data_IF_859978781028
#
_entry.id   IF_859978781028
#
_cell.length_a   1.000
_cell.length_b   1.000
_cell.length_c   1.000
_cell.angle_alpha   90.00
_cell.angle_beta   90.00
_cell.angle_gamma   90.00
#
_symmetry.space_group_name_H-M   'P 1'
#
loop_
_entity.id
_entity.type
_entity.pdbx_description
1 polymer ?
#
# COMPACT_ATOMS: atom_id res chain seq x y z
N UNK A 1 -12.22 1.04 -7.39
CA UNK A 1 -12.18 0.61 -8.88
C UNK A 1 -10.96 0.30 -9.01
N UNK A 2 -10.02 -0.52 -9.63
CA UNK A 2 -8.99 -0.82 -10.17
C UNK A 2 -8.99 -0.17 -11.89
N UNK A 3 -7.90 0.28 -12.30
CA UNK A 3 -7.38 0.18 -14.06
C UNK A 3 -6.12 -0.04 -14.11
N UNK A 4 -5.44 -0.80 -14.92
CA UNK A 4 -4.46 -1.43 -15.40
C UNK A 4 -4.11 -0.84 -16.78
N UNK A 5 -2.59 -0.13 -17.11
CA UNK A 5 -2.55 0.33 -18.43
C UNK A 5 -1.12 -0.52 -18.45
N UNK A 6 -1.13 -0.78 -19.39
CA UNK A 6 0.47 -1.34 -20.41
C UNK A 6 1.64 -0.07 -20.93
N UNK A 7 2.85 0.46 -20.51
CA UNK A 7 3.78 1.45 -20.77
C UNK A 7 4.23 1.06 -22.38
N UNK A 8 4.08 1.54 -23.13
CA UNK A 8 4.49 1.81 -24.95
C UNK A 8 6.16 1.29 -24.57
N UNK A 9 6.57 0.58 -25.10
CA UNK A 9 7.68 0.33 -25.17
C UNK A 9 8.06 -0.04 -27.02
N UNK A 10 9.29 0.96 -26.87
CA UNK A 10 10.21 1.37 -28.30
C UNK A 10 10.31 -0.82 -28.71
N UNK A 11 9.89 -0.96 -30.04
CA UNK A 11 10.50 -2.29 -30.37
C UNK A 11 9.97 -3.44 -29.79
N UNK A 12 8.80 -3.31 -29.07
CA UNK A 12 8.25 -3.93 -28.06
C UNK A 12 7.07 -5.10 -28.97
N UNK A 13 6.46 -4.25 -30.21
CA UNK A 13 5.16 -4.78 -30.73
C UNK A 13 4.02 -4.53 -30.37
N UNK A 14 3.79 -4.09 -29.08
CA UNK A 14 2.79 -4.04 -28.41
C UNK A 14 2.00 -2.97 -28.34
N UNK A 15 1.23 -2.35 -28.64
CA UNK A 15 0.20 -0.86 -28.68
C UNK A 15 -0.01 -1.12 -27.31
N UNK A 16 0.67 -0.41 -26.69
CA UNK A 16 0.58 -0.18 -24.86
C UNK A 16 -1.17 0.78 -24.95
N UNK A 17 -1.92 0.64 -23.61
CA UNK A 17 -2.71 1.48 -23.45
C UNK A 17 -3.56 0.84 -22.35
N UNK A 18 -4.53 0.82 -22.60
CA UNK A 18 -5.16 0.01 -20.85
C UNK A 18 -5.56 -1.21 -21.51
N UNK A 19 -4.97 -2.18 -20.34
CA UNK A 19 -4.68 -3.41 -19.97
C UNK A 19 -6.10 -3.89 -19.29
N UNK A 20 -6.87 -2.56 -18.80
CA UNK A 20 -7.54 -3.12 -17.89
C UNK A 20 -8.45 -1.66 -17.72
N UNK A 21 -10.00 -1.52 -18.08
CA UNK A 21 -10.35 -0.31 -17.70
C UNK A 21 -11.01 -0.08 -16.06
N UNK A 22 -11.64 0.75 -15.91
CA UNK A 22 -11.97 0.95 -14.34
C UNK A 22 -13.01 0.04 -13.94
N UNK A 23 -12.57 -0.70 -13.47
CA UNK A 23 -13.74 -2.23 -13.01
C UNK A 23 -13.62 -2.25 -11.14
N UNK A 24 -14.45 -3.10 -10.67
CA UNK A 24 -14.44 -3.29 -9.22
C UNK A 24 -14.04 -4.63 -9.04
N UNK A 25 -12.62 -5.12 -8.60
CA UNK A 25 -12.65 -6.75 -8.99
C UNK A 25 -12.51 -7.73 -7.90
N UNK A 26 -13.16 -8.93 -7.68
CA UNK A 26 -13.53 -10.15 -6.75
C UNK A 26 -11.76 -10.16 -6.40
N UNK A 27 -11.57 -10.30 -5.34
CA UNK A 27 -10.27 -11.48 -4.49
C UNK A 27 -10.12 -12.73 -5.02
N UNK A 28 -9.62 -13.40 -5.26
CA UNK A 28 -9.23 -14.99 -5.35
C UNK A 28 -9.91 -15.35 -4.47
N UNK A 29 -11.04 -16.45 -4.86
CA UNK A 29 -11.52 -17.17 -2.98
C UNK A 29 -12.93 -16.37 -2.85
N UNK A 30 -13.27 -15.49 -3.36
CA UNK A 30 -14.55 -14.49 -2.70
C UNK A 30 -15.59 -15.71 -3.71
N UNK A 31 -16.81 -15.92 -3.44
CA UNK A 31 -17.99 -16.51 -3.07
C UNK A 31 -19.18 -15.38 -4.59
N UNK A 32 -20.17 -15.72 -4.99
CA UNK A 32 -20.75 -15.28 -5.75
C UNK A 32 -21.87 -14.66 -5.12
N UNK A 33 -22.05 -14.82 -4.13
CA UNK A 33 -23.03 -14.67 -2.59
C UNK A 33 -22.51 -13.47 -1.94
N UNK A 34 -21.09 -13.43 -1.78
CA UNK A 34 -20.72 -12.48 -0.83
C UNK A 34 -19.11 -12.32 -1.70
N UNK A 35 -19.07 -11.67 -2.39
CA UNK A 35 -17.74 -11.30 -3.54
C UNK A 35 -17.12 -10.28 -2.39
N UNK A 36 -16.27 -9.99 -1.88
CA UNK A 36 -15.16 -9.71 -1.64
C UNK A 36 -13.81 -8.79 -2.57
N UNK A 37 -14.25 -7.31 -2.35
CA UNK A 37 -13.46 -7.16 -3.20
C UNK A 37 -11.87 -6.46 -2.97
N UNK A 38 -11.09 -5.98 -3.20
CA UNK A 38 -10.01 -5.65 -3.49
C UNK A 38 -9.93 -4.15 -2.63
N UNK A 39 -9.38 -3.78 -1.32
CA UNK A 39 -9.23 -2.62 -0.70
C UNK A 39 -7.64 -1.88 -1.09
N UNK A 40 -7.83 -0.81 -0.69
CA UNK A 40 -6.04 -0.16 -0.41
C UNK A 40 -5.03 -1.43 0.09
N UNK A 41 -5.63 -1.12 1.13
CA UNK A 41 -4.99 -2.53 2.29
C UNK A 41 -4.08 -3.62 1.61
N UNK A 42 -4.88 -4.05 0.32
CA UNK A 42 -4.36 -5.27 -0.30
C UNK A 42 -3.11 -4.40 -1.54
N UNK A 43 -2.96 -3.57 -1.88
CA UNK A 43 -1.95 -2.86 -2.91
C UNK A 43 -0.51 -2.44 -2.08
N UNK A 44 -0.10 -3.50 -0.78
CA UNK A 44 0.94 -2.75 -0.51
C UNK A 44 2.26 -3.41 -1.31
N UNK A 45 3.47 -2.92 -1.58
CA UNK A 45 4.71 -3.22 -2.28
C UNK A 45 4.97 -4.58 -2.06
N UNK A 46 5.62 -4.66 -2.57
CA UNK A 46 5.54 -6.54 -2.98
C UNK A 46 4.37 -7.46 -2.64
N UNK A 47 3.33 -6.60 -2.67
CA UNK A 47 2.23 -7.93 -2.62
C UNK A 47 1.70 -7.90 -4.27
N UNK A 48 1.26 -9.71 -4.21
CA UNK A 48 0.47 -10.04 -5.42
C UNK A 48 -0.68 -9.95 -5.37
N UNK A 49 -1.29 -9.11 -6.99
CA UNK A 49 -2.79 -9.13 -6.63
C UNK A 49 -2.87 -9.86 -8.04
N UNK A 50 -4.05 -10.61 -7.82
CA UNK A 50 -4.74 -11.20 -8.68
C UNK A 50 -5.77 -10.80 -9.73
N UNK A 51 -6.02 -10.53 -11.19
CA UNK A 51 -7.02 -9.89 -11.97
C UNK A 51 -6.89 -10.67 -13.26
N UNK A 52 -8.48 -11.46 -13.29
CA UNK A 52 -8.79 -12.18 -13.78
C UNK A 52 -7.99 -13.43 -14.23
N UNK A 53 -7.17 -14.14 -13.59
CA UNK A 53 -5.90 -14.83 -13.81
C UNK A 53 -4.64 -15.07 -14.04
N UNK A 54 -4.77 -13.25 -14.12
CA UNK A 54 -3.37 -12.69 -14.16
C UNK A 54 -2.56 -12.25 -12.94
N UNK A 55 -1.72 -12.77 -12.46
CA UNK A 55 -0.96 -12.30 -11.51
C UNK A 55 -0.06 -10.70 -11.61
N UNK A 56 -0.29 -9.71 -10.65
CA UNK A 56 0.99 -8.54 -10.99
C UNK A 56 1.15 -8.48 -9.66
N UNK A 57 2.52 -8.68 -9.62
CA UNK A 57 3.56 -8.24 -8.52
C UNK A 57 4.39 -6.49 -8.54
N UNK A 58 3.58 -5.73 -7.45
CA UNK A 58 3.61 -4.71 -7.24
C UNK A 58 4.87 -4.12 -6.30
N UNK A 59 5.75 -3.81 -7.72
CA UNK A 59 7.13 -3.47 -7.09
C UNK A 59 7.44 -2.01 -6.38
N UNK A 60 7.27 -1.00 -6.76
CA UNK A 60 6.73 0.28 -6.62
C UNK A 60 5.57 0.91 -6.39
N UNK A 61 5.23 2.26 -6.03
CA UNK A 61 4.45 3.26 -5.82
C UNK A 61 4.94 4.39 -5.50
N UNK A 62 4.18 5.49 -6.43
CA UNK A 62 4.49 6.99 -5.89
C UNK A 62 4.42 7.09 -4.56
N UNK A 63 4.82 8.53 -3.92
CA UNK A 63 4.82 9.30 -2.51
C UNK A 63 3.60 8.98 -2.53
N UNK A 64 2.92 9.63 -2.93
CA UNK A 64 1.49 10.12 -2.85
C UNK A 64 0.37 8.97 -2.78
N UNK A 65 1.05 7.95 -3.50
CA UNK A 65 0.05 6.97 -3.04
C UNK A 65 0.54 5.94 -1.93
N UNK A 66 0.99 5.88 -1.63
CA UNK A 66 2.00 5.33 -0.51
C UNK A 66 1.66 6.77 1.13
N UNK A 67 1.62 7.71 0.75
CA UNK A 67 1.33 8.48 1.72
C UNK A 67 -0.49 8.23 1.85
N UNK A 68 -1.40 8.12 0.60
CA UNK A 68 -2.32 8.38 1.09
C UNK A 68 -3.04 6.50 1.19
N UNK A 69 -2.22 5.82 0.72
CA UNK A 69 -2.23 4.14 1.40
C UNK A 69 -2.36 4.04 3.25
N UNK A 70 -0.98 4.89 4.13
CA UNK A 70 -1.27 4.96 4.82
C UNK A 70 -1.74 5.93 5.59
N UNK A 71 -2.34 6.92 5.43
CA UNK A 71 -3.75 7.32 6.12
C UNK A 71 -4.87 6.96 5.83
N UNK A 72 -5.46 6.01 5.11
CA UNK A 72 -6.50 5.62 4.75
C UNK A 72 -6.35 4.22 5.91
N UNK A 73 -4.72 2.80 5.96
CA UNK A 73 -4.65 2.18 6.89
C UNK A 73 -4.38 2.77 8.22
N UNK A 74 -4.42 4.28 8.92
CA UNK A 74 -3.85 4.14 9.98
C UNK A 74 -2.88 4.00 10.82
N UNK A 75 -2.20 3.65 9.50
CA UNK A 75 -0.33 3.36 10.07
C UNK A 75 0.14 4.58 10.35
N UNK A 76 -0.28 5.06 11.27
CA UNK A 76 0.16 6.81 12.15
C UNK A 76 1.91 6.00 12.09
N UNK A 77 2.79 6.93 11.82
CA UNK A 77 4.37 6.93 12.45
C UNK A 77 4.03 6.69 13.56
N UNK A 78 4.36 5.57 14.25
CA UNK A 78 4.73 5.46 15.86
C UNK A 78 5.81 6.81 16.20
N UNK A 79 5.68 7.69 16.64
CA UNK A 79 6.63 8.32 17.15
C UNK A 79 7.55 7.41 18.12
N UNK A 80 8.31 6.90 17.65
CA UNK A 80 9.23 6.82 19.34
C UNK A 80 10.05 8.09 19.28
N UNK A 81 9.65 8.64 20.17
CA UNK A 81 9.94 9.87 20.55
C UNK A 81 10.85 9.13 22.24
N UNK A 82 12.16 9.43 22.17
CA UNK A 82 13.13 8.59 23.01
C UNK A 82 12.70 9.17 24.49
N UNK A 83 12.04 8.40 25.14
CA UNK A 83 11.22 9.07 26.43
C UNK A 83 12.51 9.83 27.28
N UNK A 84 11.74 11.15 28.02
CA UNK A 84 12.70 11.39 28.80
C UNK A 84 13.02 11.13 29.78
N UNK A 85 13.69 10.24 30.04
CA UNK A 85 14.72 10.09 31.36
C UNK A 85 15.54 10.96 32.03
N UNK A 86 15.17 11.43 32.62
CA UNK A 86 16.24 12.11 33.68
C UNK A 86 15.49 13.21 34.83
N UNK A 87 15.02 12.29 35.65
CA UNK A 87 14.40 12.79 37.18
C UNK A 87 16.01 11.80 37.61
N UNK A 88 16.39 13.05 38.89
CA UNK A 88 16.38 12.87 40.04
C UNK A 88 17.36 14.28 40.25
N UNK A 89 16.55 15.07 41.57
CA UNK A 89 16.97 15.60 42.58
C UNK A 89 17.86 15.10 43.21
N UNK A 90 19.26 15.82 43.42
CA UNK A 90 20.19 14.93 44.35
C UNK A 90 20.60 16.78 45.33
N UNK A 91 19.86 16.37 46.56
CA UNK A 91 20.65 17.51 47.36
C UNK A 91 21.88 17.41 47.46
N UNK A 92 21.86 18.77 47.65
CA UNK A 92 23.39 18.97 48.53
C UNK A 92 23.13 19.09 49.85
N UNK A 93 23.62 18.26 51.32
CA UNK A 93 23.75 18.76 52.07
C UNK A 93 25.17 19.51 52.93
N UNK A 94 24.79 20.52 53.12
CA UNK A 94 25.44 21.46 54.36
C UNK A 94 26.66 21.04 54.39
N UNK A 95 27.97 21.71 54.36
CA UNK A 95 29.29 21.65 55.00
C UNK A 95 29.27 23.54 54.71
#
# INVERSE_FOLDING_TARGET
MISIYEKPGRNSGIIGGHFLEKTRIPKPGSTLDNPEFYSPADFAIGATVEVFSRRFVLTDADHYALDSLRQKLGVGTTNNQPADQNGDDVGEPSS
#
